data_IF_519936214178
#
_entry.id   IF_519936214178
#
_cell.length_a   1.000
_cell.length_b   1.000
_cell.length_c   1.000
_cell.angle_alpha   90.00
_cell.angle_beta   90.00
_cell.angle_gamma   90.00
#
_symmetry.space_group_name_H-M   'P 1'
#
loop_
_entity.id
_entity.type
_entity.pdbx_description
1 polymer ?
#
# COMPACT_ATOMS: atom_id res chain seq x y z
N UNK A 1 -2.68 -7.51 8.16
CA UNK A 1 -3.23 -7.52 6.59
C UNK A 1 -4.63 -6.56 6.91
N UNK A 2 -4.37 -5.52 6.44
CA UNK A 2 -5.44 -4.49 6.75
C UNK A 2 -5.84 -3.79 5.28
N UNK A 3 -7.17 -4.29 4.48
CA UNK A 3 -7.42 -3.65 3.25
C UNK A 3 -8.30 -2.57 3.08
N UNK A 4 -8.72 -2.46 4.70
CA UNK A 4 -10.04 -1.76 4.90
C UNK A 4 -9.85 -0.07 3.86
N UNK A 5 -8.80 0.75 3.85
CA UNK A 5 -8.99 1.71 2.48
C UNK A 5 -9.25 1.24 1.18
N UNK A 6 -9.31 -0.05 0.77
CA UNK A 6 -10.07 -0.46 -0.41
C UNK A 6 -11.22 0.02 -0.48
N UNK A 7 -12.26 0.16 0.09
CA UNK A 7 -13.13 0.13 0.22
C UNK A 7 -13.79 1.34 -0.72
N UNK A 8 -12.60 2.36 -0.34
CA UNK A 8 -12.90 3.68 -0.28
C UNK A 8 -12.47 3.46 -2.34
N UNK A 9 -11.57 2.96 -2.25
CA UNK A 9 -10.86 3.14 -4.01
C UNK A 9 -11.87 2.52 -4.91
N UNK A 10 -12.67 1.32 -4.13
CA UNK A 10 -13.72 0.93 -5.32
C UNK A 10 -14.94 1.34 -5.19
N UNK A 11 -14.93 2.06 -4.28
CA UNK A 11 -16.64 3.16 -3.58
C UNK A 11 -17.46 2.04 -3.26
N UNK A 12 -16.88 0.85 -2.98
CA UNK A 12 -18.12 0.02 -2.59
C UNK A 12 -16.94 -1.34 -1.41
N UNK A 13 -17.43 -1.12 -0.31
CA UNK A 13 -16.87 -2.76 0.45
C UNK A 13 -17.13 -3.98 0.36
N UNK A 14 -18.33 -4.02 -0.08
CA UNK A 14 -18.40 -5.99 -0.60
C UNK A 14 -17.80 -5.89 -1.52
N UNK A 15 -17.84 -5.36 -2.91
CA UNK A 15 -17.07 -5.39 -4.22
C UNK A 15 -15.77 -5.25 -3.66
N UNK A 16 -15.12 -4.52 -2.81
CA UNK A 16 -13.54 -4.14 -2.41
C UNK A 16 -13.13 -5.97 -1.73
N UNK A 17 -13.80 -6.35 -0.84
CA UNK A 17 -13.63 -7.85 -0.42
C UNK A 17 -14.00 -9.06 -1.48
N UNK A 18 -14.37 -9.08 -2.36
CA UNK A 18 -14.84 -10.15 -3.33
C UNK A 18 -13.57 -10.08 -4.16
N UNK A 19 -13.06 -9.06 -4.67
CA UNK A 19 -11.50 -8.43 -5.37
C UNK A 19 -10.77 -8.97 -4.65
N UNK A 20 -10.32 -8.59 -2.81
CA UNK A 20 -9.06 -9.02 -2.63
C UNK A 20 -9.29 -10.29 -2.49
N UNK A 21 -10.16 -11.06 -1.90
CA UNK A 21 -10.71 -12.34 -1.67
C UNK A 21 -10.17 -13.24 -2.96
N UNK A 22 -9.76 -12.78 -4.19
CA UNK A 22 -9.43 -13.39 -5.24
C UNK A 22 -8.31 -13.24 -5.53
N UNK A 23 -7.87 -11.73 -5.11
CA UNK A 23 -6.50 -11.33 -5.60
C UNK A 23 -5.67 -12.59 -4.58
N UNK A 24 -5.75 -12.22 -3.40
CA UNK A 24 -5.00 -13.26 -2.17
C UNK A 24 -5.34 -14.65 -2.24
N UNK A 25 -5.95 -15.23 -2.73
CA UNK A 25 -6.66 -17.01 -2.45
C UNK A 25 -5.11 -17.33 -3.18
N UNK A 26 -3.93 -16.67 -3.82
CA UNK A 26 -3.36 -17.88 -4.39
C UNK A 26 -1.55 -16.76 -4.32
N UNK A 27 -1.79 -15.64 -3.46
CA UNK A 27 -1.12 -14.85 -3.46
C UNK A 27 0.10 -15.14 -2.33
N UNK A 28 1.52 -14.26 -2.64
CA UNK A 28 2.52 -14.20 -1.41
C UNK A 28 2.75 -12.72 -1.02
N UNK A 29 2.10 -12.30 0.52
CA UNK A 29 2.01 -11.08 0.87
C UNK A 29 3.15 -10.67 1.55
N UNK A 30 4.02 -9.79 0.86
CA UNK A 30 5.30 -9.25 0.92
C UNK A 30 5.04 -7.67 1.82
N UNK A 31 5.61 -7.56 3.06
CA UNK A 31 5.48 -5.99 3.63
C UNK A 31 6.78 -5.40 3.52
N UNK A 32 6.11 -4.67 2.37
CA UNK A 32 7.09 -3.41 2.23
C UNK A 32 7.26 -2.34 3.45
N UNK A 33 8.27 -2.73 3.79
CA UNK A 33 8.51 -0.68 4.87
C UNK A 33 10.12 0.02 4.68
N UNK A 34 9.68 0.70 5.28
CA UNK A 34 11.21 1.96 5.09
C UNK A 34 11.17 3.16 3.96
N UNK A 35 12.18 3.96 4.03
CA UNK A 35 11.97 4.97 3.39
C UNK A 35 12.09 4.93 2.09
N UNK A 36 11.35 5.51 1.02
CA UNK A 36 11.24 4.94 -0.47
C UNK A 36 12.87 5.50 -0.60
N UNK A 37 13.42 4.56 -1.83
CA UNK A 37 14.85 4.58 -2.02
C UNK A 37 15.08 5.60 -3.14
N UNK A 38 13.63 6.53 -3.50
CA UNK A 38 13.73 6.95 -4.58
C UNK A 38 13.94 8.84 -3.47
N UNK A 39 13.65 8.75 -2.27
CA UNK A 39 14.59 9.98 -1.14
C UNK A 39 15.77 9.62 -0.97
N UNK A 40 16.49 8.53 -0.99
CA UNK A 40 17.49 8.15 -0.54
C UNK A 40 18.79 9.93 -1.75
N UNK A 41 19.41 10.67 -0.44
CA UNK A 41 19.94 11.68 -1.33
C UNK A 41 19.61 12.78 -1.24
N UNK A 42 18.15 12.87 -1.61
CA UNK A 42 17.50 14.02 -1.64
C UNK A 42 17.08 14.62 0.12
N UNK A 43 16.35 13.90 1.14
CA UNK A 43 16.31 13.90 2.35
C UNK A 43 17.33 14.90 2.84
N UNK A 44 18.50 15.02 2.16
CA UNK A 44 19.61 15.95 3.00
C UNK A 44 19.31 17.62 2.57
N UNK A 45 19.28 17.58 1.30
CA UNK A 45 18.94 18.57 0.72
C UNK A 45 17.55 19.48 1.36
N UNK A 46 16.92 19.01 1.92
CA UNK A 46 15.65 19.69 2.79
C UNK A 46 15.40 19.76 4.14
N UNK A 47 16.71 19.33 4.64
CA UNK A 47 16.76 19.61 6.21
C UNK A 47 17.90 20.67 6.66
N UNK A 48 18.25 21.40 5.55
CA UNK A 48 19.45 22.02 5.96
C UNK A 48 18.78 23.77 5.61
N UNK A 49 17.43 23.97 5.58
CA UNK A 49 17.10 24.95 6.18
C UNK A 49 16.27 25.37 7.20
#
# INVERSE_FOLDING_TARGET
YNFDEWGEIFSDQVVAAAIIDRLVHHAHIFYINGTSYRLKGKLRASTDY
#
